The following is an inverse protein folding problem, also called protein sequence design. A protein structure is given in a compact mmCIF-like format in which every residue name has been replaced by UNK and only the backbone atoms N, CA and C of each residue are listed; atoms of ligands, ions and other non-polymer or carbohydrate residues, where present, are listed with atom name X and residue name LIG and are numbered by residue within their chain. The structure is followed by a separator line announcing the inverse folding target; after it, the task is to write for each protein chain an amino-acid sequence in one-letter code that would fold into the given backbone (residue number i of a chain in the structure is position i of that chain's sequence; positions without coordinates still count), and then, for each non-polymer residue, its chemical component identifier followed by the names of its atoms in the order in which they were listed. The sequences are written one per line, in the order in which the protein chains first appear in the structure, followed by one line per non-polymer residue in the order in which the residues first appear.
data_IF_344260490502
#
_entry.id   IF_344260490502
#
_cell.length_a   1.000
_cell.length_b   1.000
_cell.length_c   1.000
_cell.angle_alpha   90.00
_cell.angle_beta   90.00
_cell.angle_gamma   90.00
#
_symmetry.space_group_name_H-M   'P 1'
#
loop_
_entity.id
_entity.type
_entity.pdbx_description
1 polymer ?
#
# COMPACT_ATOMS: atom_id res chain seq x y z
N UNK A 1 -25.50 -11.41 -15.48
CA UNK A 1 -24.27 -11.98 -15.23
C UNK A 1 -23.43 -11.36 -15.66
N UNK A 2 -23.39 -10.59 -16.74
CA UNK A 2 -22.51 -9.80 -17.23
C UNK A 2 -21.61 -8.71 -15.90
N UNK A 3 -22.28 -8.35 -15.49
CA UNK A 3 -22.11 -7.34 -14.28
C UNK A 3 -21.19 -7.81 -13.16
N UNK A 4 -21.76 -9.44 -12.99
CA UNK A 4 -20.74 -9.68 -12.01
C UNK A 4 -19.20 -10.77 -12.63
N UNK A 5 -19.38 -10.74 -13.95
CA UNK A 5 -18.08 -11.39 -14.85
C UNK A 5 -17.41 -10.00 -15.28
N UNK A 6 -17.82 -8.95 -14.92
CA UNK A 6 -16.67 -7.96 -15.41
C UNK A 6 -15.98 -7.21 -13.54
N UNK A 7 -16.76 -7.63 -12.84
CA UNK A 7 -16.50 -7.30 -11.49
C UNK A 7 -15.25 -8.43 -11.06
N UNK A 8 -15.76 -9.46 -11.79
CA UNK A 8 -14.26 -10.67 -11.36
C UNK A 8 -13.48 -10.66 -12.34
N UNK A 9 -13.77 -10.22 -13.18
CA UNK A 9 -12.42 -9.34 -14.12
C UNK A 9 -11.15 -8.58 -13.51
N UNK A 10 -12.24 -7.35 -13.10
CA UNK A 10 -11.25 -6.15 -12.89
C UNK A 10 -10.77 -6.71 -11.21
N UNK A 11 -11.29 -7.38 -10.48
CA UNK A 11 -10.05 -8.23 -9.32
C UNK A 11 -9.56 -8.96 -9.87
N UNK A 12 -9.25 -9.63 -10.89
CA UNK A 12 -8.07 -10.44 -11.46
C UNK A 12 -7.34 -9.55 -12.07
N UNK A 13 -7.38 -8.68 -12.69
CA UNK A 13 -6.99 -7.91 -13.04
C UNK A 13 -5.74 -7.07 -12.34
N UNK A 14 -6.61 -6.50 -11.43
CA UNK A 14 -5.75 -6.02 -9.95
C UNK A 14 -5.08 -6.71 -9.55
N UNK A 15 -4.96 -7.88 -8.85
CA UNK A 15 -4.19 -8.65 -8.86
C UNK A 15 -3.61 -9.37 -9.22
N UNK A 16 -3.56 -9.83 -11.10
CA UNK A 16 -2.35 -9.68 -11.47
C UNK A 16 -1.39 -8.63 -11.81
N UNK A 17 -2.12 -7.57 -11.52
CA UNK A 17 -0.66 -5.99 -11.48
C UNK A 17 -0.10 -5.94 -10.42
N UNK A 18 -0.53 -6.53 -9.02
CA UNK A 18 0.02 -6.61 -8.31
C UNK A 18 0.98 -8.03 -7.55
N UNK A 19 1.07 -8.89 -8.76
CA UNK A 19 2.31 -10.16 -8.44
C UNK A 19 3.40 -9.45 -9.57
N UNK A 20 2.78 -8.35 -10.40
CA UNK A 20 4.38 -7.55 -11.38
C UNK A 20 4.89 -7.14 -10.17
N UNK A 21 6.07 -7.40 -9.36
CA UNK A 21 6.31 -6.86 -8.39
C UNK A 21 7.63 -6.58 -9.32
N UNK A 22 8.17 -5.64 -9.75
CA UNK A 22 8.99 -5.21 -10.38
C UNK A 22 10.29 -5.55 -9.58
N UNK A 23 11.26 -6.63 -10.06
CA UNK A 23 12.51 -7.21 -9.22
C UNK A 23 13.19 -6.06 -9.59
N UNK A 24 12.81 -5.14 -8.35
CA UNK A 24 13.99 -4.09 -7.96
C UNK A 24 15.38 -4.67 -8.09
N UNK A 25 16.62 -4.60 -8.88
CA UNK A 25 17.78 -4.92 -8.75
C UNK A 25 18.22 -4.33 -7.57
N UNK A 26 18.62 -5.68 -6.72
CA UNK A 26 19.38 -5.37 -5.38
C UNK A 26 20.24 -4.39 -5.78
N UNK A 27 20.09 -3.25 -4.69
CA UNK A 27 21.61 -2.70 -4.34
C UNK A 27 22.29 -3.79 -3.86
N UNK A 28 23.81 -4.02 -4.19
CA UNK A 28 24.15 -5.15 -3.53
C UNK A 28 25.17 -4.20 -2.74
N UNK A 29 24.86 -4.12 -1.41
CA UNK A 29 25.87 -3.59 -0.67
C UNK A 29 27.03 -4.20 -0.39
N UNK A 30 28.17 -3.62 -0.24
CA UNK A 30 29.41 -4.37 -0.13
C UNK A 30 29.42 -5.08 1.50
N UNK A 31 30.16 -6.03 1.28
CA UNK A 31 30.65 -6.69 2.40
C UNK A 31 31.80 -7.33 2.45
N UNK A 32 32.83 -7.35 3.35
CA UNK A 32 33.91 -8.12 3.34
C UNK A 32 35.09 -8.68 4.35
N UNK A 33 35.18 -9.88 4.45
CA UNK A 33 36.50 -10.02 6.27
C UNK A 33 37.60 -10.21 5.65
N UNK A 34 38.13 -9.15 6.05
CA UNK A 34 40.12 -9.03 5.64
C UNK A 34 40.45 -9.78 7.03
N UNK A 35 40.90 -11.28 7.01
CA UNK A 35 41.78 -11.68 7.67
C UNK A 35 43.37 -11.49 7.24
N UNK A 36 43.62 -10.63 7.02
CA UNK A 36 45.44 -10.32 7.37
C UNK A 36 46.30 -11.30 8.13
N UNK A 37 45.81 -11.57 8.85
CA UNK A 37 46.54 -12.83 10.42
C UNK A 37 46.22 -13.60 9.96
N UNK A 38 44.91 -14.45 9.36
CA UNK A 38 44.67 -15.67 8.89
C UNK A 38 43.86 -16.45 10.43
N UNK A 39 43.36 -15.51 11.47
CA UNK A 39 43.26 -16.11 12.14
C UNK A 39 41.60 -16.54 12.66
N UNK A 40 40.96 -16.21 11.30
CA UNK A 40 39.52 -17.04 11.07
C UNK A 40 39.39 -17.97 10.28
N UNK A 41 40.87 -18.39 9.63
CA UNK A 41 40.59 -19.51 8.94
C UNK A 41 40.07 -19.67 7.94
N UNK A 42 39.88 -21.48 8.04
CA UNK A 42 38.74 -21.73 7.24
C UNK A 42 37.13 -20.93 7.21
N UNK A 43 37.10 -20.22 8.20
CA UNK A 43 35.92 -19.95 8.31
C UNK A 43 35.25 -18.54 7.71
N UNK A 44 36.16 -17.95 6.99
CA UNK A 44 36.19 -16.66 6.37
C UNK A 44 35.07 -16.34 5.32
N UNK A 45 34.91 -17.79 4.36
CA UNK A 45 33.77 -18.41 3.60
C UNK A 45 32.30 -17.95 4.10
N UNK A 46 32.22 -18.51 5.35
CA UNK A 46 31.04 -18.67 5.95
C UNK A 46 30.90 -16.93 6.45
N UNK A 47 31.62 -16.48 7.11
CA UNK A 47 31.30 -15.25 7.50
C UNK A 47 31.88 -14.37 6.48
N UNK A 48 31.58 -14.01 5.79
CA UNK A 48 31.55 -13.23 3.83
C UNK A 48 30.01 -13.59 3.75
N UNK A 49 29.55 -14.65 3.73
CA UNK A 49 28.27 -14.63 3.19
C UNK A 49 27.69 -14.26 4.58
N UNK A 50 27.68 -14.19 5.80
CA UNK A 50 26.82 -13.58 6.90
C UNK A 50 26.97 -12.71 6.45
N UNK A 51 28.27 -11.62 6.35
CA UNK A 51 28.08 -10.62 6.24
C UNK A 51 27.65 -9.78 5.18
N UNK A 52 27.37 -10.75 4.19
CA UNK A 52 26.81 -10.22 3.08
C UNK A 52 25.52 -10.11 3.14
N UNK A 53 24.46 -11.34 3.79
CA UNK A 53 23.19 -11.33 3.95
C UNK A 53 23.01 -10.33 5.22
N UNK A 54 23.58 -9.69 6.16
CA UNK A 54 23.92 -8.81 7.35
C UNK A 54 23.56 -7.44 6.16
N UNK A 55 24.74 -7.30 5.35
CA UNK A 55 24.43 -6.13 4.42
C UNK A 55 23.68 -5.85 3.89
N UNK A 56 22.70 -7.36 3.39
CA UNK A 56 21.63 -6.72 2.50
C UNK A 56 20.40 -6.53 3.36
N UNK A 57 20.58 -6.89 4.72
CA UNK A 57 19.61 -6.52 5.30
C UNK A 57 19.24 -5.35 6.09
N UNK A 58 20.33 -5.02 6.26
CA UNK A 58 20.90 -3.76 6.85
C UNK A 58 21.17 -2.23 6.06
N UNK A 59 21.14 -2.69 4.57
CA UNK A 59 21.13 -1.86 3.92
C UNK A 59 22.19 -0.92 4.18
N UNK A 60 23.73 -1.55 4.45
CA UNK A 60 24.94 -0.51 4.82
C UNK A 60 25.88 -1.70 4.58
N UNK A 61 27.21 -1.21 4.46
CA UNK A 61 28.02 -2.36 4.12
C UNK A 61 28.94 -2.61 5.61
N UNK A 62 29.41 -3.98 5.34
CA UNK A 62 29.03 -4.93 6.95
C UNK A 62 30.61 -5.54 6.69
N UNK A 63 31.89 -4.78 7.18
CA UNK A 63 33.09 -5.29 6.90
C UNK A 63 33.92 -5.84 8.93
N UNK A 64 34.61 -6.59 8.52
CA UNK A 64 35.76 -6.82 9.32
C UNK A 64 37.06 -6.84 8.53
N UNK A 65 38.11 -6.38 9.63
CA UNK A 65 39.57 -6.59 9.57
C UNK A 65 40.32 -6.86 10.83
N UNK A 66 40.86 -7.58 10.30
CA UNK A 66 42.33 -8.47 11.11
C UNK A 66 43.41 -7.79 10.96
N UNK A 67 44.53 -6.63 12.13
CA UNK A 67 45.52 -6.03 11.73
C UNK A 67 46.87 -6.43 12.68
N UNK A 68 48.06 -6.18 12.29
CA UNK A 68 48.83 -5.90 13.49
C UNK A 68 49.42 -4.65 13.48
N UNK A 69 48.84 -3.76 12.93
CA UNK A 69 49.60 -2.17 12.48
C UNK A 69 49.59 -1.62 13.73
N UNK A 70 50.75 -1.11 14.10
CA UNK A 70 50.82 0.21 15.02
C UNK A 70 49.63 1.23 15.10
N UNK A 71 49.04 1.40 14.01
CA UNK A 71 47.91 2.55 13.87
C UNK A 71 46.90 2.27 15.26
N UNK A 72 46.55 2.91 15.96
CA UNK A 72 45.33 2.61 16.17
C UNK A 72 44.26 2.25 16.05
N UNK A 73 42.92 1.41 16.08
CA UNK A 73 42.08 0.26 15.68
C UNK A 73 40.97 1.21 15.42
N UNK A 74 40.60 2.64 16.65
CA UNK A 74 39.80 4.03 16.36
C UNK A 74 39.99 4.57 14.78
N UNK A 75 41.16 4.83 14.65
CA UNK A 75 41.91 5.78 13.26
C UNK A 75 41.60 4.71 12.20
N UNK A 76 42.37 3.84 11.90
CA UNK A 76 41.94 2.45 11.12
C UNK A 76 40.40 1.73 10.73
N UNK A 77 39.59 2.11 11.84
CA UNK A 77 38.04 1.74 11.23
C UNK A 77 37.63 2.83 10.69
N UNK A 78 38.09 4.22 10.97
CA UNK A 78 37.66 5.58 10.22
C UNK A 78 38.27 5.51 9.45
N UNK A 79 39.26 5.04 8.69
CA UNK A 79 39.96 5.76 7.62
C UNK A 79 39.22 4.66 6.40
N UNK A 80 39.41 2.83 7.24
CA UNK A 80 38.78 2.46 6.29
C UNK A 80 37.56 2.31 5.62
N UNK A 81 36.16 2.37 6.61
CA UNK A 81 35.09 2.91 6.10
C UNK A 81 34.89 3.91 5.20
N UNK A 82 35.97 4.93 5.42
CA UNK A 82 35.95 6.48 4.10
C UNK A 82 36.52 6.19 2.81
N UNK A 83 37.17 5.06 3.05
CA UNK A 83 37.53 4.61 1.68
C UNK A 83 36.41 3.61 1.32
N UNK A 84 36.76 2.27 1.18
CA UNK A 84 35.51 1.52 0.95
C UNK A 84 33.83 1.72 0.87
N UNK A 85 33.01 2.58 1.51
CA UNK A 85 31.84 3.44 1.74
C UNK A 85 32.21 4.24 1.36
N UNK A 86 32.67 5.31 1.61
CA UNK A 86 32.60 6.34 1.57
C UNK A 86 32.38 7.76 2.63
N UNK A 87 32.21 8.70 3.14
CA UNK A 87 32.45 9.13 4.55
C UNK A 87 30.59 9.34 4.74
N UNK A 88 29.73 9.49 4.10
CA UNK A 88 28.19 9.99 4.13
C UNK A 88 27.49 8.54 3.97
N UNK A 89 28.22 7.13 3.40
CA UNK A 89 27.38 6.07 3.19
C UNK A 89 27.32 5.57 4.32
N UNK A 90 26.16 4.56 4.34
CA UNK A 90 25.81 3.15 5.64
C UNK A 90 26.71 2.38 5.40
N UNK A 91 27.80 2.55 6.76
CA UNK A 91 28.30 0.89 6.76
C UNK A 91 28.95 0.67 8.55
N UNK A 92 28.94 -0.30 8.81
CA UNK A 92 29.89 -0.67 9.76
C UNK A 92 31.57 -1.38 9.63
N UNK A 93 32.22 -1.33 10.56
CA UNK A 93 33.61 -2.22 10.12
C UNK A 93 33.42 -2.28 11.98
N UNK A 94 33.83 -3.68 12.09
CA UNK A 94 34.67 -4.23 13.46
C UNK A 94 36.12 -4.28 12.77
N UNK A 95 37.32 -3.96 13.61
CA UNK A 95 38.75 -3.53 13.95
C UNK A 95 39.20 -4.49 14.82
N UNK A 96 39.63 -5.88 14.53
CA UNK A 96 40.65 -6.29 15.60
C UNK A 96 42.25 -5.93 15.07
N UNK A 97 42.93 -5.38 16.28
CA UNK A 97 44.35 -4.96 16.32
C UNK A 97 45.04 -5.63 17.09
N UNK A 98 45.62 -6.95 16.69
CA UNK A 98 46.39 -8.01 17.73
C UNK A 98 47.41 -7.17 18.37
N UNK A 99 48.30 -6.19 17.54
CA UNK A 99 49.91 -5.56 18.15
C UNK A 99 49.00 -5.02 19.41
N UNK A 100 48.37 -3.63 19.41
CA UNK A 100 47.81 -3.34 20.13
C UNK A 100 46.94 -4.05 21.11
N UNK A 101 46.14 -5.10 21.66
CA UNK A 101 45.08 -5.61 21.84
C UNK A 101 44.32 -5.18 22.21
N UNK A 102 43.54 -4.28 20.92
CA UNK A 102 42.41 -3.58 20.95
C UNK A 102 41.66 -3.71 19.98
N UNK A 103 40.47 -4.12 20.17
CA UNK A 103 39.32 -3.79 19.21
C UNK A 103 38.51 -2.69 19.02
N UNK A 104 37.87 -2.45 17.75
CA UNK A 104 36.78 -1.17 18.04
C UNK A 104 35.58 -1.09 16.55
N UNK A 105 35.19 -0.77 16.73
CA UNK A 105 33.61 -0.75 16.10
C UNK A 105 33.79 0.63 15.82
N UNK A 106 33.35 0.82 14.81
CA UNK A 106 32.79 2.04 14.27
C UNK A 106 31.67 2.14 12.74
N UNK A 107 30.94 2.77 13.11
CA UNK A 107 29.76 2.93 12.45
C UNK A 107 29.24 4.63 11.25
N UNK A 108 29.06 4.29 10.32
CA UNK A 108 29.22 5.77 9.64
C UNK A 108 27.44 5.67 8.98
N UNK A 109 27.60 6.99 8.39
CA UNK A 109 25.64 7.07 7.80
C UNK A 109 25.06 7.38 8.95
N UNK A 110 23.71 6.39 8.31
CA UNK A 110 22.19 6.24 8.88
C UNK A 110 22.50 5.15 10.24
N UNK A 111 23.35 4.31 9.92
CA UNK A 111 23.87 2.94 10.90
C UNK A 111 24.48 3.42 11.82
N UNK A 112 24.98 4.65 12.08
CA UNK A 112 25.55 5.09 13.61
C UNK A 112 24.08 5.22 14.15
N UNK A 113 23.06 6.06 14.12
CA UNK A 113 21.65 5.90 14.82
C UNK A 113 21.01 4.57 15.19
N UNK A 114 21.46 3.28 14.66
CA UNK A 114 20.99 2.02 14.57
C UNK A 114 21.83 1.24 16.11
N UNK A 115 23.68 2.24 15.77
CA UNK A 115 24.56 1.50 16.37
C UNK A 115 24.85 3.04 17.43
N UNK A 116 24.17 3.32 18.33
CA UNK A 116 24.89 4.42 19.32
C UNK A 116 26.16 3.84 20.16
N UNK A 117 26.96 4.55 20.73
CA UNK A 117 27.81 4.55 21.77
C UNK A 117 27.52 3.41 22.41
N UNK A 118 26.95 3.21 23.20
CA UNK A 118 25.98 2.50 23.93
C UNK A 118 25.81 1.07 23.84
N UNK A 119 25.49 1.26 22.55
CA UNK A 119 24.96 -0.64 21.97
C UNK A 119 26.58 -0.79 20.99
N UNK A 120 27.43 0.04 20.84
CA UNK A 120 28.72 -0.49 20.16
C UNK A 120 29.25 -1.01 21.87
N UNK A 121 29.08 -0.71 22.18
CA UNK A 121 30.16 -0.75 24.19
C UNK A 121 29.31 -2.05 24.52
N UNK A 122 28.07 -3.01 24.33
CA UNK A 122 27.06 -4.01 24.46
C UNK A 122 27.24 -4.77 23.78
N UNK A 123 27.68 -4.22 22.43
CA UNK A 123 28.66 -5.14 21.18
C UNK A 123 30.26 -5.78 22.02
N UNK A 124 30.43 -4.94 22.17
CA UNK A 124 32.19 -5.35 22.62
C UNK A 124 31.97 -5.92 23.67
N UNK A 125 31.24 -5.79 24.51
CA UNK A 125 31.09 -6.72 26.04
C UNK A 125 31.02 -8.59 25.89
N UNK A 126 30.24 -8.34 24.28
CA UNK A 126 30.18 -10.03 23.89
C UNK A 126 31.28 -10.13 22.93
N UNK A 127 31.68 -9.43 22.22
CA UNK A 127 33.03 -9.80 21.50
C UNK A 127 34.28 -9.70 22.27
N UNK A 128 34.82 -8.80 22.72
CA UNK A 128 35.91 -9.09 23.92
C UNK A 128 36.22 -10.50 24.32
N UNK A 129 35.45 -10.93 25.63
CA UNK A 129 35.10 -12.52 25.79
C UNK A 129 35.54 -12.95 24.90
N UNK A 130 35.62 -13.57 24.04
CA UNK A 130 35.66 -14.49 23.10
C UNK A 130 37.05 -14.06 22.04
N UNK A 131 37.16 -12.81 21.85
CA UNK A 131 39.04 -12.64 21.46
C UNK A 131 39.82 -12.97 22.28
N UNK A 132 39.36 -12.89 23.87
CA UNK A 132 40.10 -13.46 24.67
C UNK A 132 40.56 -15.09 25.02
N UNK A 133 39.43 -15.66 24.83
CA UNK A 133 39.26 -17.65 24.35
C UNK A 133 40.14 -17.96 23.64
N UNK A 134 40.35 -16.77 22.40
CA UNK A 134 40.89 -17.27 21.10
C UNK A 134 39.65 -17.78 20.02
N UNK A 135 38.72 -17.53 20.70
CA UNK A 135 37.36 -18.15 19.81
C UNK A 135 37.06 -16.41 18.40
N UNK A 136 37.91 -16.36 17.51
CA UNK A 136 37.77 -15.23 16.69
C UNK A 136 36.57 -15.40 15.42
N UNK A 137 36.30 -16.39 15.51
CA UNK A 137 35.09 -16.77 14.54
C UNK A 137 33.59 -16.17 15.47
N UNK A 138 33.37 -16.96 16.64
CA UNK A 138 32.44 -16.42 17.37
C UNK A 138 32.62 -15.10 17.96
N UNK A 139 33.45 -14.45 18.26
CA UNK A 139 33.87 -12.84 18.06
C UNK A 139 33.05 -12.16 16.99
N UNK A 140 33.42 -12.60 16.12
CA UNK A 140 32.28 -12.04 14.89
C UNK A 140 31.10 -12.18 14.55
N UNK A 141 30.80 -13.27 14.77
CA UNK A 141 29.34 -13.56 14.54
C UNK A 141 28.53 -12.83 15.79
N UNK A 142 29.48 -13.04 16.92
CA UNK A 142 28.17 -12.03 17.57
C UNK A 142 28.28 -10.93 17.29
N UNK A 143 29.35 -10.32 16.47
CA UNK A 143 29.08 -8.90 16.06
C UNK A 143 28.03 -8.70 15.29
N UNK A 144 27.96 -9.26 14.05
CA UNK A 144 27.18 -9.48 13.21
C UNK A 144 25.72 -9.93 13.43
N UNK A 145 25.08 -10.87 14.53
CA UNK A 145 24.16 -10.87 15.39
C UNK A 145 23.80 -9.65 16.01
N UNK A 146 24.72 -9.17 16.92
CA UNK A 146 24.04 -8.25 17.54
C UNK A 146 23.87 -6.67 16.54
N UNK A 147 24.40 -7.07 15.20
CA UNK A 147 24.26 -6.04 14.56
C UNK A 147 22.94 -5.67 14.12
N UNK A 148 22.43 -6.77 13.14
CA UNK A 148 21.15 -7.72 13.24
C UNK A 148 20.44 -7.17 13.93
N UNK A 149 20.40 -8.00 15.27
CA UNK A 149 19.51 -7.36 16.77
C UNK A 149 19.19 -5.71 16.64
N UNK A 150 20.29 -5.40 16.51
CA UNK A 150 19.83 -3.84 17.01
C UNK A 150 19.59 -2.83 15.40
N UNK A 151 19.62 -3.77 14.35
CA UNK A 151 19.06 -2.88 13.32
C UNK A 151 17.86 -3.30 13.34
N UNK A 152 16.84 -4.71 13.47
CA UNK A 152 15.65 -4.80 13.74
C UNK A 152 14.83 -4.01 15.16
N UNK A 153 15.61 -4.22 16.24
CA UNK A 153 15.15 -3.33 17.19
C UNK A 153 14.73 -2.06 16.91
N UNK A 154 15.36 -1.40 15.98
CA UNK A 154 15.19 0.08 15.54
C UNK A 154 16.04 1.42 16.27
N UNK A 155 16.44 2.32 15.76
CA UNK A 155 16.89 3.80 16.85
C UNK A 155 16.16 3.62 17.90
N UNK A 156 17.14 3.62 19.03
CA UNK A 156 16.98 4.10 20.64
C UNK A 156 15.96 4.92 20.74
N UNK A 157 14.97 4.51 21.62
CA UNK A 157 14.17 5.84 22.40
C UNK A 157 14.33 6.96 22.49
N UNK A 158 15.29 7.06 22.88
CA UNK A 158 16.24 8.47 23.72
C UNK A 158 16.79 8.87 22.79
N UNK A 159 17.06 8.77 21.76
CA UNK A 159 17.61 9.41 20.37
C UNK A 159 16.78 9.77 19.25
N UNK A 160 15.85 9.97 19.52
CA UNK A 160 14.66 10.39 18.40
C UNK A 160 15.50 11.44 17.26
N UNK A 161 16.46 12.07 17.69
CA UNK A 161 16.74 13.83 17.07
C UNK A 161 18.40 13.45 16.98
N UNK A 162 18.82 13.75 15.60
CA UNK A 162 20.51 13.76 15.66
C UNK A 162 20.92 15.82 15.54
N UNK A 163 21.31 16.31 15.94
CA UNK A 163 21.75 18.07 16.00
C UNK A 163 23.35 18.13 15.05
N UNK A 164 23.11 18.09 13.69
CA UNK A 164 24.22 18.24 12.96
C UNK A 164 24.87 19.13 13.73
N UNK A 165 25.73 19.27 13.84
CA UNK A 165 27.30 20.07 14.96
C UNK A 165 27.91 21.23 14.16
N UNK A 166 27.36 21.16 12.33
CA UNK A 166 27.78 22.15 11.54
C UNK A 166 26.95 22.70 10.79
N UNK A 167 25.45 22.55 11.12
CA UNK A 167 24.22 23.26 10.58
C UNK A 167 22.96 23.23 11.45
N UNK A 168 22.97 22.87 12.30
CA UNK A 168 22.21 22.86 13.53
C UNK A 168 20.61 22.28 13.21
N UNK A 169 21.10 21.54 11.94
CA UNK A 169 19.57 20.63 11.57
C UNK A 169 19.55 19.76 12.93
N UNK A 170 17.79 19.68 13.30
CA UNK A 170 17.48 18.59 13.59
C UNK A 170 16.71 17.38 12.83
N UNK A 171 17.18 16.50 12.67
CA UNK A 171 16.60 15.33 11.82
C UNK A 171 15.98 14.20 12.63
N UNK A 172 14.81 14.31 12.50
CA UNK A 172 13.75 13.16 13.31
C UNK A 172 13.81 12.12 12.58
N UNK A 173 14.37 10.89 13.48
CA UNK A 173 14.66 9.54 12.50
C UNK A 173 13.34 8.81 13.32
N UNK A 174 12.49 8.31 12.13
CA UNK A 174 11.47 7.81 12.02
C UNK A 174 11.50 6.33 12.54
N UNK A 175 11.26 5.83 13.39
CA UNK A 175 11.17 3.93 12.98
C UNK A 175 9.65 3.67 12.51
N UNK A 176 9.47 2.43 11.38
CA UNK A 176 8.62 2.33 11.05
C UNK A 176 8.37 0.93 11.86
N UNK A 177 7.55 1.36 12.84
CA UNK A 177 7.13 0.09 13.95
C UNK A 177 5.99 -0.87 12.82
N UNK A 178 5.64 -2.07 12.67
CA UNK A 178 4.79 -2.61 12.41
C UNK A 178 3.58 -2.35 12.84
N UNK A 179 2.97 -1.81 13.53
CA UNK A 179 2.17 -1.75 14.37
C UNK A 179 1.58 0.00 13.09
N UNK A 180 2.55 0.85 13.19
CA UNK A 180 2.08 1.91 11.89
C UNK A 180 1.89 0.91 11.01
N UNK A 181 2.28 -0.29 10.50
CA UNK A 181 1.77 -0.46 9.12
C UNK A 181 0.07 -0.99 8.81
N UNK A 182 0.01 -1.89 10.63
CA UNK A 182 -1.14 -2.13 10.35
C UNK A 182 -2.62 -1.19 10.84
N UNK A 183 -2.18 0.06 11.13
CA UNK A 183 -2.77 0.96 11.25
C UNK A 183 -3.20 1.80 10.09
N UNK A 184 -2.02 1.74 9.12
CA UNK A 184 -2.14 2.28 7.38
C UNK A 184 -3.20 1.34 6.39
N UNK A 185 -3.12 0.12 6.99
CA UNK A 185 -3.68 -1.14 6.68
C UNK A 185 -5.29 -0.79 6.67
N UNK A 186 -5.63 -0.82 8.13
CA UNK A 186 -7.11 -0.31 8.90
C UNK A 186 -7.19 0.93 7.84
N UNK A 187 -7.02 1.73 7.98
CA UNK A 187 -7.26 3.12 7.47
C UNK A 187 -7.51 3.01 6.03
N UNK A 188 -7.07 2.39 5.38
CA UNK A 188 -7.10 2.26 3.71
C UNK A 188 -8.16 1.35 3.44
N UNK A 189 -8.29 0.44 4.31
CA UNK A 189 -9.44 -0.88 4.48
C UNK A 189 -11.34 0.06 4.91
N UNK A 190 -10.80 1.10 5.46
CA UNK A 190 -12.33 1.41 5.98
C UNK A 190 -12.52 2.80 4.72
N UNK A 191 -11.45 3.79 4.07
CA UNK A 191 -11.69 4.41 3.19
C UNK A 191 -11.96 3.33 1.87
N UNK A 192 -11.74 2.21 1.75
CA UNK A 192 -12.47 1.48 0.87
C UNK A 192 -13.47 1.25 1.19
N UNK A 193 -14.52 0.96 2.15
CA UNK A 193 -15.34 -0.12 2.62
C UNK A 193 -16.39 1.04 2.24
N UNK A 194 -15.93 2.64 2.79
CA UNK A 194 -16.53 3.67 3.07
C UNK A 194 -17.09 4.18 1.43
N UNK A 195 -16.59 3.99 0.69
CA UNK A 195 -16.48 4.35 -0.80
C UNK A 195 -17.65 3.43 -1.26
N UNK A 196 -17.02 1.36 -1.15
CA UNK A 196 -18.26 1.00 -1.84
C UNK A 196 -19.78 1.26 -0.95
N UNK A 197 -19.63 1.73 -0.07
CA UNK A 197 -20.93 0.90 0.85
C UNK A 197 -21.86 3.00 0.80
N UNK A 198 -21.09 3.95 0.17
CA UNK A 198 -21.47 4.47 -0.15
C UNK A 198 -22.43 4.63 -1.45
N UNK A 199 -21.76 3.93 -2.66
CA UNK A 199 -21.84 3.41 -4.19
C UNK A 199 -23.31 2.82 -3.41
N UNK A 200 -23.14 2.01 -2.76
CA UNK A 200 -24.63 0.47 -2.44
C UNK A 200 -25.59 1.31 -2.00
N UNK A 201 -25.49 2.46 -1.08
CA UNK A 201 -26.90 3.19 -0.08
C UNK A 201 -27.22 4.08 -1.65
N UNK A 202 -26.26 4.45 -2.20
CA UNK A 202 -26.77 5.43 -3.38
C UNK A 202 -27.88 4.54 -4.26
N UNK A 203 -27.88 3.47 -5.08
CA UNK A 203 -28.44 2.15 -5.37
C UNK A 203 -29.19 1.75 -4.61
N UNK A 204 -29.61 2.12 -3.83
CA UNK A 204 -30.65 1.27 -2.68
C UNK A 204 -32.19 2.12 -2.39
N UNK A 205 -31.09 3.34 -3.19
CA UNK A 205 -32.50 4.33 -3.06
C UNK A 205 -33.63 4.38 -1.63
N UNK A 206 -32.71 4.22 -0.72
CA UNK A 206 -33.43 4.35 0.65
C UNK A 206 -33.32 5.37 1.50
N UNK A 207 -32.24 6.48 0.90
CA UNK A 207 -32.18 7.89 1.65
C UNK A 207 -33.81 8.59 1.13
N UNK A 208 -34.47 8.96 2.45
CA UNK A 208 -35.79 9.14 2.94
C UNK A 208 -35.93 10.58 1.87
N UNK A 209 -34.94 10.99 1.01
CA UNK A 209 -35.43 12.39 0.13
C UNK A 209 -34.49 12.20 -1.44
N UNK A 210 -34.81 10.89 -1.46
CA UNK A 210 -34.86 10.61 -2.77
C UNK A 210 -36.00 10.33 -3.16
N UNK A 211 -36.89 10.96 -3.49
CA UNK A 211 -38.11 11.29 -4.07
C UNK A 211 -38.15 11.16 -5.73
N UNK A 212 -37.91 10.40 -5.84
CA UNK A 212 -37.88 10.39 -7.49
C UNK A 212 -39.33 10.86 -8.29
N UNK A 213 -38.87 12.24 -8.77
CA UNK A 213 -40.32 13.04 -9.05
C UNK A 213 -40.18 13.22 -10.44
N UNK A 214 -40.42 12.38 -11.67
CA UNK A 214 -40.87 12.05 -12.64
C UNK A 214 -41.56 13.39 -13.14
N UNK A 215 -40.59 14.26 -14.05
CA UNK A 215 -40.71 15.57 -14.51
C UNK A 215 -41.47 15.40 -15.55
N UNK A 216 -42.98 15.28 -15.82
CA UNK A 216 -44.31 14.77 -16.86
C UNK A 216 -44.60 16.16 -17.71
N UNK A 217 -43.48 17.26 -17.25
CA UNK A 217 -43.91 18.25 -18.15
C UNK A 217 -42.87 18.90 -19.16
N UNK A 218 -41.91 18.08 -19.08
CA UNK A 218 -40.34 17.48 -19.71
C UNK A 218 -40.10 16.75 -20.93
N UNK A 219 -40.69 15.27 -19.95
CA UNK A 219 -40.43 14.39 -20.56
C UNK A 219 -41.63 13.37 -21.38
N UNK A 220 -42.64 14.18 -21.09
CA UNK A 220 -44.14 13.80 -21.70
C UNK A 220 -44.33 14.51 -22.84
N UNK A 221 -44.30 13.92 -23.83
CA UNK A 221 -45.45 14.22 -25.28
C UNK A 221 -46.68 13.88 -24.66
N UNK A 222 -48.00 14.66 -24.88
CA UNK A 222 -49.12 14.53 -24.93
C UNK A 222 -49.64 14.99 -26.28
N UNK A 223 -50.02 14.51 -27.35
CA UNK A 223 -50.47 14.68 -28.19
C UNK A 223 -52.22 14.57 -28.40
N UNK A 224 -52.70 15.50 -28.16
CA UNK A 224 -54.48 15.24 -28.32
C UNK A 224 -55.10 15.64 -29.77
N UNK A 225 -55.25 14.70 -30.38
CA UNK A 225 -55.77 14.48 -31.53
C UNK A 225 -57.24 14.81 -31.38
N UNK A 226 -57.98 16.10 -31.83
CA UNK A 226 -59.08 16.51 -31.55
C UNK A 226 -59.78 16.17 -33.37
N UNK A 227 -60.58 14.97 -32.70
CA UNK A 227 -61.23 14.32 -34.13
C UNK A 227 -62.64 15.13 -34.14
N UNK A 228 -63.03 16.06 -35.04
CA UNK A 228 -64.52 16.39 -35.28
C UNK A 228 -64.94 15.90 -36.58
N UNK A 229 -65.71 15.22 -36.51
CA UNK A 229 -66.83 14.48 -37.34
C UNK A 229 -67.70 15.31 -38.22
N UNK A 230 -67.24 16.58 -38.75
CA UNK A 230 -68.49 17.44 -39.50
C UNK A 230 -68.95 16.49 -40.31
N UNK A 231 -70.80 16.14 -39.75
CA UNK A 231 -71.78 15.48 -41.12
C UNK A 231 -71.53 16.37 -41.78
N UNK A 232 -71.62 16.52 -43.06
CA UNK A 232 -71.54 17.32 -44.10
C UNK A 232 -72.67 15.81 -45.21
N UNK A 233 -74.18 16.91 -45.85
CA UNK A 233 -75.02 16.13 -46.63
C UNK A 233 -75.94 15.14 -45.64
N UNK A 234 -75.68 15.61 -44.05
CA UNK A 234 -76.98 14.98 -43.69
C UNK A 234 -78.40 15.73 -43.34
N UNK A 235 -79.67 15.00 -44.50
CA UNK A 235 -80.69 16.12 -44.76
C UNK A 235 -81.58 15.60 -43.50
N UNK A 236 -81.71 15.81 -42.89
CA UNK A 236 -82.64 15.37 -41.63
C UNK A 236 -84.02 15.79 -42.06
N UNK A 237 -84.81 14.70 -43.04
CA UNK A 237 -86.63 14.85 -43.34
C UNK A 237 -87.16 14.67 -42.16
N UNK A 238 -87.73 15.87 -41.49
CA UNK A 238 -88.90 15.78 -40.38
C UNK A 238 -90.33 15.45 -41.21
N UNK A 239 -90.73 14.42 -41.46
CA UNK A 239 -92.27 14.38 -41.82
C UNK A 239 -92.85 14.55 -40.09
N UNK A 240 -93.93 15.55 -39.96
CA UNK A 240 -95.34 15.44 -38.99
C UNK A 240 -96.18 14.33 -39.19
N UNK A 241 -96.16 13.08 -38.23
CA UNK A 241 -97.23 12.20 -38.07
C UNK A 241 -98.50 12.71 -38.28
N UNK A 242 -99.52 13.20 -39.26
CA UNK A 242 -100.64 13.57 -38.15
C UNK A 242 -101.42 13.06 -37.47
N UNK A 243 -102.06 13.54 -36.27
CA UNK A 243 -102.49 12.75 -35.24
C UNK A 243 -103.85 12.57 -35.96
N UNK A 244 -104.48 10.99 -35.68
CA UNK A 244 -105.70 10.69 -36.23
C UNK A 244 -106.65 11.78 -34.91
N UNK A 245 -107.22 12.64 -35.90
CA UNK A 245 -108.58 12.91 -35.52
C UNK A 245 -109.55 12.01 -35.29
N UNK A 246 -109.35 11.93 -33.98
CA UNK A 246 -111.47 11.06 -33.48
C UNK A 246 -112.21 11.49 -33.94
N UNK A 247 -112.68 10.78 -35.05
CA UNK A 247 -114.07 10.38 -35.51
C UNK A 247 -114.35 9.89 -37.05
N UNK A 248 -114.11 8.09 -36.25
CA UNK A 248 -115.11 7.16 -37.09
C UNK A 248 -113.99 6.62 -38.41
N UNK A 249 -114.09 5.06 -38.19
CA UNK A 249 -114.57 4.01 -39.16
C UNK A 249 -113.24 3.55 -39.92
N UNK A 250 -112.47 2.24 -39.69
CA UNK A 250 -112.47 1.59 -40.38
C UNK A 250 -111.26 0.81 -41.34
N UNK A 251 -110.91 0.11 -41.00
CA UNK A 251 -109.76 -1.11 -41.83
C UNK A 251 -108.59 -0.41 -42.20
N UNK A 252 -107.73 -1.51 -42.53
CA UNK A 252 -107.61 -2.62 -41.82
C UNK A 252 -105.72 -3.15 -42.68
N UNK A 253 -104.94 -3.73 -42.30
CA UNK A 253 -103.91 -4.49 -42.44
C UNK A 253 -102.62 -3.36 -43.17
N UNK A 254 -101.27 -3.51 -42.82
CA UNK A 254 -100.30 -4.52 -42.41
C UNK A 254 -98.65 -4.81 -42.44
N UNK A 255 -98.29 -4.89 -41.72
CA UNK A 255 -97.19 -6.33 -41.70
C UNK A 255 -95.50 -5.29 -42.26
N UNK A 256 -95.02 -6.05 -41.22
CA UNK A 256 -93.24 -6.06 -42.34
C UNK A 256 -92.82 -4.53 -41.48
N UNK A 257 -91.18 -5.02 -40.72
CA UNK A 257 -90.47 -5.99 -40.77
C UNK A 257 -88.96 -5.09 -40.74
N UNK A 258 -88.05 -5.96 -40.03
CA UNK A 258 -86.32 -6.06 -40.64
C UNK A 258 -85.69 -5.04 -39.73
N UNK A 259 -85.14 -5.45 -38.89
CA UNK A 259 -83.91 -5.85 -38.56
C UNK A 259 -82.23 -4.53 -38.91
N UNK A 260 -81.38 -4.90 -37.93
CA UNK A 260 -79.86 -4.75 -38.66
C UNK A 260 -79.60 -3.70 -38.59
N UNK A 261 -78.31 -2.70 -38.00
CA UNK A 261 -77.11 -3.22 -37.93
C UNK A 261 -77.21 -2.56 -35.97
#
# INVERSE_FOLDING_TARGET
MRKKLVILSLFFLSFFFLLIAPKTSAATFSSGVEDNLQLLGGNVTLLEQEAQKLANETKAGVYVVTTESSTPASQMAKTYLADKVGAKNNGVVLVINMNLRKVYIWATGNLKYYLPSSRIEKTLDIVQPELTDNNYYQAVSGFFDQVSKYYQAGIPTSRKYSTNSETGAVTFHRSFQPLSILIALIISLIAAGGFVWTIYRRYQMKDAHAVWRYDYGRNGNLELHQREDILVNTFITTRIIPRPSSDNNNFSDGSGGGRSF
#
